data_IF_365213326204
#
_entry.id   IF_365213326204
#
_cell.length_a   1.000
_cell.length_b   1.000
_cell.length_c   1.000
_cell.angle_alpha   90.00
_cell.angle_beta   90.00
_cell.angle_gamma   90.00
#
_symmetry.space_group_name_H-M   'P 1'
#
loop_
_entity.id
_entity.type
_entity.pdbx_description
1 polymer ?
#
# COMPACT_ATOMS: atom_id res chain seq x y z
N UNK A 1 28.27 1.22 1.86
CA UNK A 1 26.95 -0.10 2.10
C UNK A 1 26.55 0.25 0.89
N UNK A 2 26.32 -0.58 -0.07
CA UNK A 2 25.52 -0.86 -1.40
C UNK A 2 24.42 -0.86 -0.94
N UNK A 3 23.40 -0.33 -1.56
CA UNK A 3 21.96 -0.41 -1.68
C UNK A 3 21.71 -1.14 -2.60
N UNK A 4 20.33 -2.15 -2.68
CA UNK A 4 19.97 -2.40 -4.03
C UNK A 4 19.55 -1.51 -4.88
N UNK A 5 20.23 -1.89 -5.89
CA UNK A 5 20.17 -0.78 -7.46
C UNK A 5 18.45 -0.38 -7.86
N UNK A 6 17.65 -1.20 -7.53
CA UNK A 6 16.08 -1.12 -7.61
C UNK A 6 15.35 -0.60 -6.92
N UNK A 7 15.53 0.04 -6.05
CA UNK A 7 14.92 0.79 -5.01
C UNK A 7 14.24 2.23 -5.62
N UNK A 8 12.96 2.43 -5.67
CA UNK A 8 12.45 3.52 -5.96
C UNK A 8 11.69 4.11 -4.89
N UNK A 9 12.09 5.61 -4.99
CA UNK A 9 10.96 6.18 -4.17
C UNK A 9 9.45 6.43 -4.11
N UNK A 10 8.65 5.89 -3.40
CA UNK A 10 6.95 6.47 -3.51
C UNK A 10 6.86 7.86 -4.21
N UNK A 11 7.28 8.74 -3.66
CA UNK A 11 7.31 10.62 -3.54
C UNK A 11 7.93 10.87 -4.96
N UNK A 12 9.05 9.99 -5.76
CA UNK A 12 10.46 10.81 -6.99
C UNK A 12 9.10 11.53 -7.36
N UNK A 13 9.60 12.64 -8.09
CA UNK A 13 9.17 13.50 -9.06
C UNK A 13 8.06 13.74 -8.85
N UNK A 14 7.27 13.63 -7.95
CA UNK A 14 6.10 13.95 -7.20
C UNK A 14 5.84 15.15 -6.59
N UNK A 15 4.62 15.89 -6.47
CA UNK A 15 4.86 17.33 -5.67
C UNK A 15 5.20 17.12 -4.23
N UNK A 16 5.53 16.00 -3.96
CA UNK A 16 6.38 15.75 -2.43
C UNK A 16 7.76 15.26 -2.89
N UNK A 17 8.36 16.07 -3.48
CA UNK A 17 10.11 15.81 -3.90
C UNK A 17 10.12 17.19 -4.72
N UNK A 18 11.42 17.44 -3.65
CA UNK A 18 11.94 16.58 -2.66
C UNK A 18 12.10 16.92 -1.59
N UNK A 19 12.23 15.44 -0.47
CA UNK A 19 11.43 15.54 0.61
C UNK A 19 12.66 16.15 1.63
N UNK A 20 12.18 15.46 2.99
CA UNK A 20 13.30 15.56 4.46
C UNK A 20 14.47 14.83 3.99
N UNK A 21 14.17 13.45 3.31
CA UNK A 21 14.95 12.37 3.04
C UNK A 21 16.35 13.65 2.02
N UNK A 22 15.83 14.61 1.07
CA UNK A 22 16.72 15.01 0.36
C UNK A 22 17.63 16.26 0.81
N UNK A 23 16.64 17.04 1.84
CA UNK A 23 17.46 17.80 2.97
C UNK A 23 18.27 17.19 4.05
N UNK A 24 18.43 16.10 4.03
CA UNK A 24 18.88 15.02 4.91
C UNK A 24 19.94 14.37 4.17
N UNK A 25 20.59 14.54 3.67
CA UNK A 25 21.53 13.41 2.27
C UNK A 25 21.02 12.38 2.41
N UNK A 26 19.96 11.84 2.72
CA UNK A 26 19.64 10.33 2.41
C UNK A 26 18.74 9.92 1.76
N UNK A 27 18.94 10.63 0.60
CA UNK A 27 18.01 10.66 -0.76
C UNK A 27 17.92 9.50 -1.05
N UNK A 28 16.76 8.32 -1.37
CA UNK A 28 16.24 6.84 -1.92
C UNK A 28 17.03 6.98 -3.47
N UNK A 29 16.46 8.10 -3.75
CA UNK A 29 16.96 7.97 -5.26
C UNK A 29 18.06 8.50 -5.62
N UNK A 30 18.99 9.77 -5.46
CA UNK A 30 19.66 10.42 -6.08
C UNK A 30 20.97 10.25 -5.10
N UNK A 31 22.02 9.84 -6.01
CA UNK A 31 23.89 9.61 -5.61
C UNK A 31 24.09 10.69 -5.14
N UNK A 32 23.88 11.97 -5.92
CA UNK A 32 24.83 12.71 -5.86
C UNK A 32 24.30 13.50 -4.18
N UNK A 33 22.86 13.85 -3.75
CA UNK A 33 22.64 13.97 -2.32
C UNK A 33 22.97 13.07 -1.35
N UNK A 34 23.05 12.10 -1.73
CA UNK A 34 23.97 11.02 -0.74
C UNK A 34 25.18 11.47 -1.09
N UNK A 35 26.04 12.19 -0.99
CA UNK A 35 27.30 12.45 -1.29
C UNK A 35 28.42 11.32 -2.84
N UNK A 36 27.65 10.98 -3.17
CA UNK A 36 28.23 10.58 -4.26
C UNK A 36 28.68 11.43 -5.42
N UNK A 37 30.00 11.12 -5.91
CA UNK A 37 30.87 11.60 -6.93
C UNK A 37 30.37 12.00 -8.07
N UNK A 38 29.34 10.88 -8.57
CA UNK A 38 28.71 10.78 -10.02
C UNK A 38 27.26 10.65 -9.38
N UNK A 39 26.55 10.71 -10.86
CA UNK A 39 25.03 10.95 -10.66
C UNK A 39 24.73 9.21 -10.84
N UNK A 40 23.90 8.14 -10.37
CA UNK A 40 23.91 6.84 -10.55
C UNK A 40 22.50 7.00 -10.57
N UNK A 41 21.72 7.48 -10.58
CA UNK A 41 20.25 7.56 -10.25
C UNK A 41 19.37 6.37 -10.97
N UNK A 42 19.58 6.71 -12.36
CA UNK A 42 18.74 5.99 -13.54
C UNK A 42 17.70 6.63 -13.63
N UNK A 43 17.29 7.83 -13.04
CA UNK A 43 15.99 8.55 -12.94
C UNK A 43 15.49 9.20 -13.90
N UNK A 44 14.63 8.98 -14.84
CA UNK A 44 14.08 9.87 -15.70
C UNK A 44 13.13 10.79 -15.69
N UNK A 45 12.53 11.09 -14.62
CA UNK A 45 11.99 12.23 -14.04
C UNK A 45 12.48 13.89 -14.06
N UNK A 46 11.80 14.86 -13.27
CA UNK A 46 12.67 16.19 -12.99
C UNK A 46 13.56 15.27 -12.24
N UNK A 47 15.05 16.27 -12.18
CA UNK A 47 16.22 15.93 -11.80
C UNK A 47 16.00 16.19 -10.08
N UNK A 48 15.94 15.58 -9.06
CA UNK A 48 15.90 15.81 -7.54
C UNK A 48 17.02 16.64 -6.96
N UNK A 49 18.30 16.22 -7.63
CA UNK A 49 19.64 17.54 -7.28
C UNK A 49 19.00 18.94 -7.62
N UNK A 50 18.96 19.13 -8.71
CA UNK A 50 18.59 20.24 -9.61
C UNK A 50 17.28 20.75 -8.87
N UNK A 51 16.16 20.31 -8.45
CA UNK A 51 15.20 20.79 -7.57
C UNK A 51 15.56 21.36 -6.43
N UNK A 52 16.85 20.53 -5.82
CA UNK A 52 17.21 20.78 -4.33
C UNK A 52 18.06 21.81 -4.40
N UNK A 53 19.53 21.93 -4.73
CA UNK A 53 20.04 23.00 -5.13
C UNK A 53 20.04 24.36 -5.69
N UNK A 54 19.27 24.21 -7.01
CA UNK A 54 19.07 25.66 -7.74
C UNK A 54 17.72 26.07 -7.70
N UNK A 55 16.43 25.29 -7.58
CA UNK A 55 15.39 26.15 -6.89
C UNK A 55 15.37 27.05 -5.86
N UNK A 56 15.72 26.33 -4.59
CA UNK A 56 15.81 27.28 -3.26
C UNK A 56 14.72 27.09 -2.49
N UNK A 57 13.62 26.43 -3.33
CA UNK A 57 12.31 26.20 -3.32
C UNK A 57 12.07 25.17 -1.96
N UNK A 58 11.90 26.11 -0.50
CA UNK A 58 11.68 25.62 0.83
C UNK A 58 10.45 24.94 0.03
N UNK A 59 10.36 24.35 1.11
CA UNK A 59 9.24 22.73 0.35
C UNK A 59 8.70 22.74 0.26
N UNK A 60 8.69 21.85 -0.66
CA UNK A 60 7.52 20.98 -1.20
C UNK A 60 6.71 20.87 -0.56
N UNK A 61 5.14 20.92 -1.24
CA UNK A 61 4.04 21.07 -0.27
C UNK A 61 3.88 20.00 0.74
N UNK A 62 4.12 19.84 1.85
CA UNK A 62 3.96 19.34 3.31
C UNK A 62 2.54 18.72 2.85
N UNK A 63 2.76 17.49 3.51
CA UNK A 63 1.10 16.77 3.55
C UNK A 63 0.08 17.55 4.69
N UNK A 64 -0.41 18.23 4.86
CA UNK A 64 -1.27 19.24 6.17
C UNK A 64 -2.26 18.59 6.60
N UNK A 65 -2.41 18.58 7.62
CA UNK A 65 -3.73 18.00 8.48
C UNK A 65 -5.16 18.56 8.14
N UNK A 66 -5.81 17.83 7.67
CA UNK A 66 -7.41 18.46 6.99
C UNK A 66 -8.36 18.24 8.17
N UNK A 67 -9.56 18.85 8.73
CA UNK A 67 -10.40 18.65 9.41
C UNK A 67 -11.26 17.81 8.34
N UNK A 68 -11.88 16.80 8.66
CA UNK A 68 -12.93 15.99 7.28
C UNK A 68 -14.68 15.87 8.63
N UNK A 69 -15.04 15.51 7.95
CA UNK A 69 -16.55 15.49 8.71
C UNK A 69 -16.38 13.63 8.20
N UNK A 70 -16.90 12.78 9.02
CA UNK A 70 -17.65 11.70 9.39
C UNK A 70 -18.32 11.55 8.82
N UNK A 71 -19.04 10.90 7.62
CA UNK A 71 -20.59 10.65 7.05
C UNK A 71 -20.80 9.47 7.42
N UNK A 72 -20.35 8.18 7.70
CA UNK A 72 -20.77 7.49 8.33
C UNK A 72 -19.50 6.44 9.21
N UNK A 73 -20.28 5.75 10.18
CA UNK A 73 -19.38 5.13 11.06
C UNK A 73 -20.20 3.53 11.42
N UNK A 74 -20.25 2.66 11.08
CA UNK A 74 -21.00 0.96 11.04
C UNK A 74 -19.90 0.03 11.35
N UNK A 75 -20.24 -0.40 12.03
CA UNK A 75 -19.63 -2.04 12.68
C UNK A 75 -20.02 -2.55 11.85
N UNK A 76 -19.41 -3.06 11.13
CA UNK A 76 -19.25 -4.33 9.77
C UNK A 76 -19.31 -5.76 10.29
N UNK A 77 -18.80 -5.84 11.75
CA UNK A 77 -18.30 -7.13 11.92
C UNK A 77 -17.88 -6.77 13.85
N UNK A 78 -18.05 -7.64 14.72
CA UNK A 78 -17.61 -7.40 15.45
C UNK A 78 -16.10 -7.19 15.97
N UNK A 79 -16.03 -5.48 16.83
CA UNK A 79 -14.89 -5.03 16.41
C UNK A 79 -14.15 -4.74 15.19
N UNK A 80 -15.05 -4.26 14.14
CA UNK A 80 -14.51 -3.86 12.91
C UNK A 80 -15.45 -2.81 12.57
N UNK A 81 -14.84 -1.51 11.96
CA UNK A 81 -15.60 -0.51 11.90
C UNK A 81 -15.34 0.04 10.45
N UNK A 82 -16.16 -0.01 9.59
CA UNK A 82 -16.48 0.73 8.01
C UNK A 82 -16.55 2.38 8.74
N UNK A 83 -16.06 2.91 7.89
CA UNK A 83 -15.71 4.97 7.77
C UNK A 83 -16.05 5.18 6.49
N UNK A 84 -17.06 5.80 6.50
CA UNK A 84 -16.83 6.83 4.91
C UNK A 84 -16.91 8.45 5.58
N UNK A 85 -15.92 9.48 4.96
CA UNK A 85 -15.08 10.52 5.35
C UNK A 85 -15.03 11.48 4.26
N UNK A 86 -15.72 12.78 4.16
CA UNK A 86 -15.86 13.16 3.47
C UNK A 86 -14.41 14.14 3.17
N UNK A 87 -13.63 14.10 2.05
CA UNK A 87 -12.39 14.44 1.79
C UNK A 87 -12.75 15.92 0.80
N UNK A 88 -11.52 16.58 0.61
CA UNK A 88 -11.28 17.42 -0.77
C UNK A 88 -11.07 16.80 -1.70
N UNK A 89 -11.62 17.13 -2.96
CA UNK A 89 -11.73 16.62 -4.12
C UNK A 89 -10.28 16.66 -4.60
N UNK A 90 -9.40 17.39 -4.20
CA UNK A 90 -8.23 17.33 -5.06
C UNK A 90 -7.41 16.24 -4.36
N UNK A 91 -7.68 15.54 -3.57
CA UNK A 91 -7.79 14.13 -2.83
C UNK A 91 -7.55 13.12 -3.39
N UNK A 92 -9.20 13.13 -3.76
CA UNK A 92 -9.71 11.82 -4.46
C UNK A 92 -8.83 10.97 -5.69
N UNK A 93 -8.84 11.27 -6.59
CA UNK A 93 -7.33 11.25 -7.92
C UNK A 93 -6.30 10.16 -6.69
N UNK A 94 -5.78 10.60 -5.82
CA UNK A 94 -4.73 10.32 -5.15
C UNK A 94 -4.99 8.78 -4.43
N UNK A 95 -5.92 9.42 -3.75
CA UNK A 95 -6.39 8.11 -2.91
C UNK A 95 -6.83 6.70 -3.77
N UNK A 96 -7.65 7.22 -4.52
CA UNK A 96 -8.03 5.95 -5.46
C UNK A 96 -7.19 4.93 -5.97
N UNK A 97 -5.45 5.49 -6.22
CA UNK A 97 -4.29 4.82 -6.77
C UNK A 97 -3.42 3.67 -5.62
N UNK A 98 -4.42 2.28 -5.84
CA UNK A 98 -3.59 1.21 -5.06
C UNK A 98 -2.22 1.22 -4.48
N UNK A 99 -1.94 0.83 -3.06
CA UNK A 99 -1.14 1.20 -2.12
C UNK A 99 -1.52 2.83 -1.74
N UNK A 100 -2.47 3.43 -1.85
CA UNK A 100 -2.55 4.50 -1.18
C UNK A 100 -3.36 3.98 0.43
N UNK A 101 -2.56 5.02 1.12
CA UNK A 101 -2.76 5.17 2.65
C UNK A 101 -3.17 6.61 3.18
N UNK A 102 -3.97 6.56 4.35
CA UNK A 102 -3.79 7.79 5.21
C UNK A 102 -3.49 7.77 6.60
N UNK A 103 -3.13 8.77 6.76
CA UNK A 103 -2.88 8.97 8.36
C UNK A 103 -4.22 9.36 9.09
N UNK A 104 -4.85 8.75 10.28
CA UNK A 104 -6.18 9.50 10.61
C UNK A 104 -5.54 9.22 12.09
N UNK A 105 -6.30 11.09 13.21
CA UNK A 105 -6.29 11.47 14.34
C UNK A 105 -7.19 12.03 14.63
N UNK A 106 -7.79 11.40 15.65
CA UNK A 106 -9.23 11.84 16.62
C UNK A 106 -8.65 13.80 17.03
N UNK A 107 -9.50 14.48 16.41
CA UNK A 107 -9.49 16.63 16.07
C UNK A 107 -9.57 16.52 17.85
N UNK A 108 -9.77 15.78 18.78
CA UNK A 108 -9.78 16.71 20.08
C UNK A 108 -8.78 16.31 21.04
N UNK A 109 -7.58 15.36 20.01
CA UNK A 109 -6.79 15.00 20.77
C UNK A 109 -5.38 15.47 20.94
N UNK A 110 -5.01 16.23 21.97
CA UNK A 110 -3.59 17.50 21.61
C UNK A 110 -2.90 17.28 21.32
N UNK A 111 -2.15 15.25 22.09
CA UNK A 111 -0.59 14.92 21.41
C UNK A 111 -1.02 14.53 20.12
N UNK A 112 -0.13 14.94 19.41
CA UNK A 112 -0.08 15.27 18.23
C UNK A 112 1.48 14.19 17.36
N UNK A 113 2.11 13.37 17.95
CA UNK A 113 3.10 12.81 17.58
C UNK A 113 2.94 11.56 16.24
N UNK A 114 1.73 10.82 16.78
CA UNK A 114 1.81 9.49 15.95
C UNK A 114 -0.06 9.20 15.61
N UNK A 115 -0.26 9.70 14.68
CA UNK A 115 -1.42 9.31 14.00
C UNK A 115 -1.42 7.56 13.48
N UNK A 116 -2.67 7.38 13.42
CA UNK A 116 -3.04 6.09 13.27
C UNK A 116 -2.63 6.08 11.43
N UNK A 117 -1.80 5.00 10.95
CA UNK A 117 -1.80 4.75 9.17
C UNK A 117 -2.51 3.88 8.76
N UNK A 118 -3.91 4.13 7.88
CA UNK A 118 -5.04 3.91 7.77
C UNK A 118 -4.99 3.60 6.22
N UNK A 119 -4.75 1.82 5.51
CA UNK A 119 -5.06 1.55 4.18
C UNK A 119 -6.40 2.29 3.45
N UNK A 120 -6.11 2.82 2.14
CA UNK A 120 -7.36 3.53 1.95
C UNK A 120 -8.23 2.14 1.28
N UNK A 121 -9.47 2.21 1.44
CA UNK A 121 -10.37 0.93 0.94
C UNK A 121 -10.42 1.29 -0.77
N UNK A 122 -11.36 2.12 -0.36
CA UNK A 122 -11.75 2.70 -2.14
C UNK A 122 -11.96 4.16 -1.37
N UNK A 123 -12.22 5.03 -2.92
CA UNK A 123 -12.69 6.30 -2.99
C UNK A 123 -14.12 6.68 -3.56
N UNK A 124 -14.89 7.00 -3.45
CA UNK A 124 -16.32 7.42 -4.06
C UNK A 124 -16.25 9.00 -4.67
N UNK A 125 -15.29 8.93 -5.87
CA UNK A 125 -14.69 10.14 -6.53
C UNK A 125 -15.50 11.18 -6.91
N UNK A 126 -16.19 10.95 -7.03
CA UNK A 126 -18.36 11.64 -7.52
C UNK A 126 -18.43 12.77 -6.68
N UNK A 127 -18.94 11.79 -5.38
CA UNK A 127 -19.19 11.88 -3.54
C UNK A 127 -17.82 12.77 -2.94
N UNK A 128 -16.70 12.76 -3.53
CA UNK A 128 -15.34 12.80 -2.74
C UNK A 128 -15.29 12.04 -1.20
N UNK A 129 -15.81 11.08 -1.49
CA UNK A 129 -16.37 10.00 -0.05
C UNK A 129 -14.77 9.14 -0.27
N UNK A 130 -13.91 8.95 1.27
CA UNK A 130 -12.69 8.06 1.76
C UNK A 130 -13.56 6.99 2.06
N UNK A 131 -13.70 6.02 1.88
CA UNK A 131 -13.90 4.59 2.56
C UNK A 131 -12.52 3.60 2.80
N UNK A 132 -12.63 3.81 4.49
CA UNK A 132 -11.64 2.75 5.33
C UNK A 132 -12.48 2.18 5.97
N UNK A 133 -11.41 1.06 6.54
CA UNK A 133 -11.85 -0.16 7.73
C UNK A 133 -10.57 -0.18 8.84
N UNK A 134 -11.31 0.31 9.80
CA UNK A 134 -10.77 0.30 11.19
C UNK A 134 -10.90 -0.44 12.30
N UNK A 135 -9.99 -0.89 12.90
CA UNK A 135 -10.43 -1.97 14.01
C UNK A 135 -9.66 -1.41 15.44
N UNK A 136 -10.58 -0.70 16.20
CA UNK A 136 -10.13 0.26 17.38
C UNK A 136 -9.33 -0.69 18.63
N UNK A 137 -8.22 -1.17 18.13
CA UNK A 137 -6.75 -1.86 19.00
C UNK A 137 -6.67 -1.08 20.41
N UNK A 138 -6.52 -0.09 20.03
CA UNK A 138 -5.44 1.25 20.46
C UNK A 138 -6.17 2.32 20.68
N UNK A 139 -4.76 3.08 21.56
CA UNK A 139 -5.30 4.88 21.97
C UNK A 139 -5.50 5.81 20.54
N UNK A 140 -4.71 5.24 19.55
CA UNK A 140 -5.06 5.85 18.42
C UNK A 140 -6.15 5.90 17.38
N UNK A 141 -6.68 4.01 17.50
CA UNK A 141 -7.63 3.86 16.81
C UNK A 141 -8.90 3.83 17.49
N UNK A 142 -9.23 3.45 18.64
CA UNK A 142 -10.19 3.81 19.32
C UNK A 142 -11.39 4.58 19.40
N UNK A 143 -10.95 6.31 19.73
CA UNK A 143 -11.20 7.55 19.15
C UNK A 143 -12.14 7.53 17.84
N UNK A 144 -11.66 6.91 16.35
CA UNK A 144 -11.37 7.17 15.35
C UNK A 144 -13.12 6.82 15.01
N UNK A 145 -13.60 5.75 15.57
CA UNK A 145 -14.56 5.02 15.26
C UNK A 145 -16.24 5.69 16.11
N UNK A 146 -16.23 6.65 16.65
CA UNK A 146 -16.76 7.26 17.28
C UNK A 146 -17.13 8.99 16.73
N UNK A 147 -16.16 9.33 16.17
CA UNK A 147 -15.74 10.69 16.17
C UNK A 147 -16.98 11.31 14.99
N UNK A 148 -17.08 12.79 15.06
CA UNK A 148 -18.34 12.76 14.15
C UNK A 148 -17.23 13.70 12.87
N UNK A 149 -15.83 14.26 13.14
CA UNK A 149 -14.61 14.85 12.59
C UNK A 149 -13.53 14.37 12.97
N UNK A 150 -12.54 14.22 11.92
CA UNK A 150 -11.55 13.54 11.77
C UNK A 150 -10.42 13.93 11.08
N UNK A 151 -9.55 14.18 11.82
CA UNK A 151 -8.18 14.78 11.47
C UNK A 151 -7.52 13.55 9.98
N UNK A 152 -7.29 14.18 8.87
CA UNK A 152 -6.82 13.16 7.78
C UNK A 152 -5.84 14.11 7.24
N UNK A 153 -4.79 13.29 7.10
CA UNK A 153 -3.47 13.98 6.66
C UNK A 153 -2.78 12.61 5.34
N UNK A 154 -2.96 12.94 4.31
CA UNK A 154 -2.91 12.63 3.08
C UNK A 154 -2.03 13.10 1.84
N UNK A 155 -1.90 12.81 0.91
CA UNK A 155 -2.26 11.46 0.41
C UNK A 155 -0.41 10.64 0.36
N UNK A 156 -0.74 9.36 0.93
CA UNK A 156 0.49 8.28 0.95
C UNK A 156 0.79 7.19 0.44
N UNK A 157 1.59 6.60 -0.46
CA UNK A 157 0.98 5.87 -1.45
C UNK A 157 2.38 4.41 -1.13
N UNK A 158 3.04 4.58 -0.54
CA UNK A 158 3.76 3.07 -0.40
C UNK A 158 3.31 1.87 0.58
N UNK A 159 1.90 1.51 0.72
CA UNK A 159 0.94 0.93 0.90
C UNK A 159 1.10 -0.78 0.38
N UNK A 160 2.03 -0.85 -0.56
CA UNK A 160 2.03 -2.21 -1.39
C UNK A 160 3.08 -2.28 -1.66
N UNK A 161 4.11 -3.10 -2.06
CA UNK A 161 4.86 -3.77 -2.53
C UNK A 161 4.68 -4.31 -3.88
N UNK A 162 5.45 -3.92 -4.77
CA UNK A 162 5.31 -4.53 -6.38
C UNK A 162 4.21 -3.63 -7.23
N UNK A 163 4.32 -2.71 -6.69
CA UNK A 163 2.95 -1.40 -7.04
C UNK A 163 3.67 -1.52 -8.54
N UNK A 164 4.83 -1.11 -9.25
CA UNK A 164 4.83 -1.13 -10.75
C UNK A 164 4.13 -2.21 -11.01
N UNK A 165 4.54 -3.93 -10.94
CA UNK A 165 3.80 -4.61 -11.59
C UNK A 165 2.32 -4.46 -11.57
N UNK A 166 1.63 -4.08 -10.72
CA UNK A 166 0.05 -3.91 -10.30
C UNK A 166 -0.07 -3.03 -11.46
N UNK A 167 0.33 -1.90 -11.96
CA UNK A 167 0.33 -0.69 -12.63
C UNK A 167 0.51 -1.11 -14.33
N UNK A 168 1.61 -1.99 -14.33
CA UNK A 168 2.25 -1.99 -15.94
C UNK A 168 1.30 -3.59 -16.35
N UNK A 169 0.77 -4.07 -15.69
CA UNK A 169 0.35 -5.67 -15.77
C UNK A 169 -1.51 -4.96 -16.40
N UNK A 170 -1.49 -5.81 -17.55
CA UNK A 170 -2.22 -5.74 -18.88
C UNK A 170 -2.31 -6.75 -19.63
N UNK A 171 -4.10 -6.61 -20.04
CA UNK A 171 -4.09 -7.75 -20.54
C UNK A 171 -3.51 -9.17 -20.36
N UNK A 172 -3.37 -9.82 -19.04
CA UNK A 172 -3.29 -10.91 -18.77
C UNK A 172 -4.48 -11.34 -17.97
N UNK A 173 -3.84 -12.63 -16.98
CA UNK A 173 -4.79 -13.59 -16.12
C UNK A 173 -4.14 -12.81 -14.71
N UNK A 174 -4.76 -12.64 -14.05
CA UNK A 174 -4.63 -12.55 -12.71
C UNK A 174 -4.94 -13.45 -11.26
N UNK A 175 -4.00 -13.63 -10.21
CA UNK A 175 -4.61 -14.00 -8.98
C UNK A 175 -4.56 -13.11 -8.11
N UNK A 176 -5.69 -13.04 -7.17
CA UNK A 176 -5.45 -12.34 -5.76
C UNK A 176 -6.22 -13.43 -5.30
N UNK A 177 -5.18 -13.10 -3.99
CA UNK A 177 -5.50 -14.08 -2.96
C UNK A 177 -5.57 -13.39 -1.67
N UNK A 178 -6.54 -13.46 -1.24
CA UNK A 178 -6.92 -12.77 0.39
C UNK A 178 -7.23 -13.36 1.47
N UNK A 179 -6.24 -13.12 2.85
CA UNK A 179 -6.44 -13.92 4.05
C UNK A 179 -6.71 -12.63 5.11
N UNK A 180 -8.17 -13.07 5.60
CA UNK A 180 -8.67 -12.31 7.11
C UNK A 180 -8.65 -10.33 6.72
N UNK A 181 -8.49 -10.17 7.74
CA UNK A 181 -8.65 -8.26 7.15
C UNK A 181 -7.75 -7.62 6.19
N UNK A 182 -7.11 -8.55 5.94
CA UNK A 182 -6.01 -7.80 4.91
C UNK A 182 -6.78 -7.44 4.03
N UNK A 183 -7.94 -8.47 3.24
CA UNK A 183 -8.76 -8.31 2.25
C UNK A 183 -9.15 -6.77 1.49
N UNK A 184 -9.35 -5.85 2.50
CA UNK A 184 -9.44 -4.21 2.37
C UNK A 184 -8.63 -3.76 1.62
N UNK A 185 -7.10 -4.44 1.72
CA UNK A 185 -6.25 -3.72 0.72
C UNK A 185 -6.31 -4.39 -0.88
N UNK A 186 -7.12 -5.16 -1.03
CA UNK A 186 -7.67 -5.68 -2.60
C UNK A 186 -8.05 -5.02 -3.42
N UNK A 187 -9.02 -4.49 -2.88
CA UNK A 187 -10.22 -3.55 -3.94
C UNK A 187 -9.43 -2.83 -4.92
N UNK A 188 -8.94 -1.58 -4.10
CA UNK A 188 -8.19 -0.81 -5.50
C UNK A 188 -7.10 -1.36 -6.13
N UNK A 189 -6.74 -2.70 -5.69
CA UNK A 189 -5.76 -3.25 -7.15
C UNK A 189 -6.69 -4.11 -7.70
N UNK A 190 -7.55 -4.97 -7.32
CA UNK A 190 -8.68 -5.48 -8.48
C UNK A 190 -9.47 -4.85 -9.36
N UNK A 191 -9.08 -3.48 -8.75
CA UNK A 191 -10.45 -2.36 -9.76
C UNK A 191 -8.83 -1.98 -10.90
N UNK A 192 -7.37 -1.42 -10.31
CA UNK A 192 -6.40 -1.30 -11.22
C UNK A 192 -6.53 -2.32 -12.30
N UNK A 193 -6.33 -3.71 -12.03
CA UNK A 193 -6.06 -4.91 -12.90
C UNK A 193 -7.22 -5.35 -13.64
N UNK A 194 -8.35 -4.92 -13.38
CA UNK A 194 -9.68 -4.76 -14.56
C UNK A 194 -9.38 -3.97 -15.42
N UNK A 195 -9.84 -2.48 -14.67
CA UNK A 195 -9.07 -1.12 -15.76
C UNK A 195 -8.08 -1.20 -16.95
N UNK A 196 -7.09 -2.50 -16.44
CA UNK A 196 -5.93 -2.33 -17.62
C UNK A 196 -6.27 -3.82 -18.38
N UNK A 197 -7.66 -4.27 -18.39
CA UNK A 197 -8.13 -5.40 -19.51
C UNK A 197 -7.60 -6.78 -18.59
N UNK A 198 -7.23 -6.74 -17.17
CA UNK A 198 -6.31 -8.38 -17.31
C UNK A 198 -7.76 -8.77 -16.48
N UNK A 199 -8.04 -10.41 -16.53
CA UNK A 199 -8.73 -11.21 -15.98
C UNK A 199 -8.55 -11.78 -14.84
N UNK A 200 -9.32 -11.40 -14.19
CA UNK A 200 -8.92 -11.44 -12.37
C UNK A 200 -9.56 -12.80 -11.55
N UNK A 201 -8.92 -13.54 -11.44
CA UNK A 201 -9.60 -14.82 -9.96
C UNK A 201 -9.34 -14.10 -8.62
N UNK A 202 -10.04 -13.82 -7.94
CA UNK A 202 -10.03 -14.09 -6.54
C UNK A 202 -10.22 -15.27 -5.54
N UNK A 203 -8.93 -15.66 -4.70
CA UNK A 203 -9.05 -16.93 -3.75
C UNK A 203 -8.95 -15.92 -2.50
N UNK A 204 -9.87 -16.65 -1.97
CA UNK A 204 -10.73 -16.28 -0.05
C UNK A 204 -10.25 -17.54 0.33
N UNK A 205 -8.77 -17.22 1.69
CA UNK A 205 -8.35 -18.45 2.61
C UNK A 205 -10.09 -18.64 3.45
N UNK A 206 -10.65 -19.54 3.60
CA UNK A 206 -11.48 -20.04 4.81
C UNK A 206 -11.57 -19.72 5.88
N UNK A 207 -10.18 -19.85 6.30
CA UNK A 207 -9.52 -19.77 7.84
C UNK A 207 -9.94 -18.55 8.56
N UNK A 208 -9.12 -17.70 7.42
CA UNK A 208 -8.94 -16.22 7.42
C UNK A 208 -10.52 -15.37 7.71
N UNK A 209 -10.59 -14.41 8.53
CA UNK A 209 -12.33 -13.52 8.82
C UNK A 209 -12.29 -12.85 7.60
N UNK A 210 -14.00 -13.59 7.53
CA UNK A 210 -13.98 -13.01 6.02
C UNK A 210 -15.27 -11.92 5.90
N UNK A 211 -14.96 -10.76 5.01
CA UNK A 211 -15.66 -9.66 5.34
C UNK A 211 -16.64 -9.69 3.95
N UNK A 212 -18.17 -10.15 4.59
CA UNK A 212 -19.05 -9.61 3.51
C UNK A 212 -19.21 -8.95 2.30
N UNK A 213 -19.34 -7.60 3.18
CA UNK A 213 -19.56 -6.40 2.28
C UNK A 213 -17.85 -6.30 1.10
N UNK A 214 -16.75 -6.53 1.79
CA UNK A 214 -15.80 -6.92 0.33
C UNK A 214 -15.67 -8.04 -0.04
N UNK A 215 -16.78 -9.07 -0.29
CA UNK A 215 -17.22 -10.20 -1.21
C UNK A 215 -18.11 -9.75 -2.33
N UNK A 216 -19.37 -8.95 -1.70
CA UNK A 216 -20.48 -7.99 -2.54
C UNK A 216 -19.31 -7.26 -3.70
N UNK A 217 -18.55 -6.26 -3.17
CA UNK A 217 -17.68 -4.88 -3.66
C UNK A 217 -16.88 -5.66 -4.76
N UNK A 218 -16.48 -6.92 -4.26
CA UNK A 218 -15.29 -7.62 -5.35
C UNK A 218 -16.56 -8.25 -6.64
N UNK A 219 -17.32 -8.98 -6.12
CA UNK A 219 -18.17 -9.22 -7.17
C UNK A 219 -19.11 -8.61 -8.24
N UNK A 220 -19.36 -7.11 -7.79
CA UNK A 220 -19.87 -5.75 -8.22
C UNK A 220 -19.10 -5.47 -9.35
N UNK A 221 -17.50 -6.02 -9.01
CA UNK A 221 -16.37 -5.74 -10.16
C UNK A 221 -16.40 -6.45 -11.16
N UNK A 222 -16.98 -7.57 -11.29
CA UNK A 222 -17.16 -8.80 -12.12
C UNK A 222 -15.95 -9.70 -11.83
N UNK A 223 -15.50 -9.66 -10.77
CA UNK A 223 -14.12 -10.54 -10.55
C UNK A 223 -14.76 -11.90 -9.52
N UNK A 224 -14.61 -13.16 -10.33
CA UNK A 224 -15.04 -14.40 -9.70
C UNK A 224 -14.34 -14.37 -8.33
N UNK A 225 -15.08 -15.06 -7.28
CA UNK A 225 -14.45 -15.71 -5.93
C UNK A 225 -14.39 -17.02 -5.53
N UNK A 226 -13.55 -17.56 -5.26
CA UNK A 226 -13.32 -19.00 -5.02
C UNK A 226 -12.90 -19.02 -3.67
N UNK A 227 -13.33 -19.82 -2.99
CA UNK A 227 -12.94 -20.09 -1.53
C UNK A 227 -11.76 -21.52 -1.75
N UNK A 228 -10.82 -20.89 -0.71
CA UNK A 228 -9.48 -21.91 0.03
C UNK A 228 -9.23 -22.21 0.60
N UNK A 229 -8.45 -23.36 1.33
CA UNK A 229 -7.79 -23.42 2.35
C UNK A 229 -5.97 -23.11 2.77
N UNK A 230 -5.38 -22.74 2.78
CA UNK A 230 -3.80 -22.70 2.94
C UNK A 230 -3.40 -24.14 3.63
N UNK A 231 -4.27 -24.88 4.19
CA UNK A 231 -3.35 -26.04 5.12
C UNK A 231 -4.11 -27.50 3.96
N UNK A 232 -5.57 -27.31 3.96
CA UNK A 232 -6.04 -28.47 3.25
C UNK A 232 -6.17 -28.57 2.09
N UNK A 233 -6.66 -27.42 1.69
CA UNK A 233 -7.11 -27.21 -0.04
C UNK A 233 -6.51 -26.22 -0.91
N UNK A 234 -4.97 -26.28 -0.59
CA UNK A 234 -3.56 -25.77 -1.25
C UNK A 234 -3.73 -26.03 -2.84
N UNK A 235 -4.07 -26.96 -2.79
CA UNK A 235 -3.90 -27.62 -4.41
C UNK A 235 -5.29 -26.38 -5.38
N UNK A 236 -6.21 -26.58 -4.89
CA UNK A 236 -7.33 -25.74 -5.57
C UNK A 236 -6.53 -24.25 -6.28
N UNK A 237 -5.47 -23.61 -5.50
CA UNK A 237 -5.25 -22.47 -5.98
C UNK A 237 -3.93 -22.75 -6.72
N UNK A 238 -3.10 -24.18 -6.59
CA UNK A 238 -2.10 -24.34 -7.10
C UNK A 238 -2.54 -25.27 -8.66
N UNK A 239 -3.40 -25.72 -8.50
CA UNK A 239 -4.19 -26.37 -10.09
C UNK A 239 -4.39 -25.20 -11.01
N UNK A 240 -5.04 -24.11 -10.29
CA UNK A 240 -5.73 -22.85 -11.12
C UNK A 240 -4.43 -22.14 -11.73
N UNK A 241 -3.30 -21.93 -10.79
CA UNK A 241 -2.48 -21.10 -11.65
C UNK A 241 -1.76 -21.51 -12.67
N UNK A 242 -1.77 -23.04 -12.66
CA UNK A 242 -0.55 -24.21 -13.43
C UNK A 242 -1.36 -24.26 -14.64
N UNK A 243 -2.77 -24.26 -14.29
CA UNK A 243 -3.44 -24.25 -15.46
C UNK A 243 -3.79 -23.13 -16.60
N UNK A 244 -3.78 -21.75 -15.90
CA UNK A 244 -4.46 -20.94 -16.55
C UNK A 244 -3.22 -19.63 -17.05
N UNK A 245 -1.84 -19.92 -17.09
CA UNK A 245 -1.17 -18.73 -17.49
C UNK A 245 -0.85 -17.74 -17.04
N UNK A 246 -1.24 -18.00 -15.44
CA UNK A 246 -1.15 -16.61 -14.79
C UNK A 246 0.41 -15.83 -14.50
N UNK A 247 0.17 -14.46 -14.61
CA UNK A 247 1.46 -13.71 -15.10
C UNK A 247 1.33 -12.48 -13.90
N UNK A 248 0.50 -12.64 -12.65
CA UNK A 248 0.63 -11.78 -11.91
C UNK A 248 0.13 -12.51 -10.55
N UNK A 249 0.42 -12.61 -8.98
CA UNK A 249 -0.07 -12.54 -8.50
C UNK A 249 0.14 -11.69 -7.32
N UNK A 250 -0.75 -11.23 -6.69
CA UNK A 250 -1.19 -10.14 -5.47
C UNK A 250 -1.68 -11.29 -3.85
N UNK A 251 -1.11 -10.97 -3.30
CA UNK A 251 -0.66 -11.91 -1.89
C UNK A 251 -1.43 -11.04 -1.32
N UNK A 252 -2.43 -10.91 -0.05
CA UNK A 252 -2.58 -10.19 1.00
C UNK A 252 -3.14 -10.79 1.98
N UNK A 253 -2.20 -10.75 3.42
CA UNK A 253 -2.61 -11.17 3.95
C UNK A 253 -1.48 -11.05 5.61
N UNK A 254 -1.01 -11.76 6.45
CA UNK A 254 0.28 -11.33 7.46
C UNK A 254 0.96 -11.98 6.52
N UNK A 255 2.08 -11.77 7.44
CA UNK A 255 4.05 -12.20 6.28
C UNK A 255 4.23 -13.11 6.11
N UNK A 256 3.43 -14.28 7.45
CA UNK A 256 3.85 -15.77 6.88
C UNK A 256 3.07 -16.23 5.66
N UNK A 257 1.62 -15.83 5.77
CA UNK A 257 0.27 -16.19 4.85
C UNK A 257 1.11 -15.69 3.19
N UNK A 258 2.14 -14.85 3.17
CA UNK A 258 2.46 -13.94 1.93
C UNK A 258 3.38 -14.96 1.44
N UNK A 259 4.17 -15.22 2.95
CA UNK A 259 5.72 -16.09 2.46
C UNK A 259 4.97 -17.66 1.90
N UNK A 260 4.10 -18.26 2.41
CA UNK A 260 3.46 -19.01 1.72
C UNK A 260 3.04 -19.08 0.91
N UNK A 261 2.20 -18.59 0.22
CA UNK A 261 1.52 -18.03 -0.97
C UNK A 261 2.89 -17.89 -2.29
N UNK A 262 3.93 -17.36 -1.28
CA UNK A 262 4.90 -16.91 -2.34
C UNK A 262 5.88 -18.70 -2.90
N UNK A 263 5.96 -19.22 -1.51
CA UNK A 263 6.48 -20.75 -1.72
C UNK A 263 5.66 -21.52 -2.94
N UNK A 264 4.20 -21.57 -3.14
CA UNK A 264 3.65 -21.99 -3.65
C UNK A 264 3.81 -21.35 -4.94
N UNK A 265 3.99 -20.53 -5.12
CA UNK A 265 3.94 -19.88 -6.88
C UNK A 265 5.03 -20.40 -6.97
N UNK A 266 6.17 -19.89 -6.67
CA UNK A 266 7.55 -20.14 -6.91
C UNK A 266 7.69 -21.60 -7.46
N UNK A 267 7.27 -22.37 -6.58
CA UNK A 267 7.11 -24.21 -6.97
C UNK A 267 6.53 -24.00 -8.38
N UNK A 268 5.84 -23.38 -8.96
CA UNK A 268 5.07 -23.65 -10.21
C UNK A 268 5.78 -22.71 -11.55
N UNK A 269 6.23 -21.33 -10.91
CA UNK A 269 6.90 -20.95 -11.51
C UNK A 269 7.67 -19.12 -11.08
N UNK A 270 8.67 -19.10 -11.07
CA UNK A 270 9.38 -18.01 -10.38
C UNK A 270 9.33 -16.99 -11.28
N UNK A 271 8.75 -16.86 -12.37
CA UNK A 271 8.62 -15.92 -13.27
C UNK A 271 7.51 -14.79 -13.03
N UNK A 272 6.15 -15.58 -12.10
CA UNK A 272 5.34 -14.96 -12.35
C UNK A 272 5.28 -13.89 -10.95
N UNK A 273 4.73 -12.38 -11.52
CA UNK A 273 4.91 -11.42 -11.05
C UNK A 273 4.40 -11.72 -9.89
N UNK A 274 4.59 -10.77 -8.33
CA UNK A 274 4.19 -11.20 -6.90
C UNK A 274 4.51 -9.81 -6.43
N UNK A 275 3.13 -9.69 -5.99
CA UNK A 275 2.92 -8.10 -5.19
C UNK A 275 2.62 -8.82 -3.74
N UNK A 276 2.63 -7.82 -2.80
CA UNK A 276 2.05 -8.06 -1.59
C UNK A 276 1.80 -6.65 -0.66
N UNK A 277 1.00 -6.25 0.43
CA UNK A 277 1.00 -5.09 1.08
C UNK A 277 1.81 -4.78 1.97
N UNK A 278 1.86 -3.91 2.17
CA UNK A 278 3.47 -3.05 2.75
C UNK A 278 2.96 -3.35 4.43
N UNK A 279 2.70 -3.99 5.13
CA UNK A 279 2.08 -4.54 6.47
C UNK A 279 3.27 -4.00 7.70
N UNK A 280 4.16 -3.33 7.09
CA UNK A 280 5.81 -2.75 7.93
C UNK A 280 5.08 -1.81 9.20
N UNK A 281 5.22 -1.81 10.32
CA UNK A 281 4.98 -0.44 11.04
C UNK A 281 5.51 0.83 10.41
N UNK A 282 4.74 1.49 10.15
CA UNK A 282 4.43 2.70 9.31
C UNK A 282 4.60 4.18 10.35
N UNK A 283 5.11 4.98 11.03
CA UNK A 283 4.87 6.05 11.87
C UNK A 283 4.23 7.48 11.22
N UNK A 284 5.71 7.90 10.34
CA UNK A 284 5.24 9.03 10.64
C UNK A 284 5.23 9.28 8.52
N UNK A 285 5.49 7.88 7.92
CA UNK A 285 5.30 8.23 6.36
C UNK A 285 6.39 9.04 6.18
N UNK A 286 7.39 9.86 6.37
CA UNK A 286 7.82 11.18 5.50
C UNK A 286 9.34 10.42 5.60
N UNK A 287 9.90 8.63 6.31
CA UNK A 287 11.14 8.74 6.08
C UNK A 287 11.92 8.88 7.67
N UNK A 288 11.44 10.05 8.30
CA UNK A 288 12.10 10.71 9.38
C UNK A 288 12.25 10.03 10.58
N UNK A 289 11.44 9.23 11.15
CA UNK A 289 11.00 8.52 12.50
C UNK A 289 12.14 7.69 12.72
N UNK A 290 12.63 6.45 11.81
CA UNK A 290 13.15 5.33 11.70
C UNK A 290 11.97 3.96 11.44
N UNK A 291 10.86 4.61 12.64
CA UNK A 291 10.23 3.30 12.70
C UNK A 291 9.84 2.31 11.58
N UNK A 292 9.66 2.55 10.59
CA UNK A 292 9.84 1.83 9.37
C UNK A 292 10.90 1.40 8.95
N UNK A 293 12.48 1.50 9.56
CA UNK A 293 13.41 1.24 8.92
C UNK A 293 13.89 -0.93 9.22
N UNK A 294 13.74 -1.47 8.01
CA UNK A 294 14.18 -2.86 8.13
C UNK A 294 15.37 -2.89 7.56
N UNK A 295 16.32 -4.15 7.87
CA UNK A 295 17.81 -4.48 6.82
C UNK A 295 17.41 -5.21 6.32
N UNK A 296 17.45 -5.47 4.94
CA UNK A 296 17.53 -6.07 3.88
C UNK A 296 18.82 -6.23 3.13
N UNK A 297 19.28 -7.46 3.18
CA UNK A 297 20.57 -7.43 2.32
C UNK A 297 21.96 -6.46 2.78
N UNK A 298 21.84 -7.11 4.02
CA UNK A 298 22.86 -5.23 4.46
C UNK A 298 22.30 -3.83 4.41
N UNK A 299 21.67 -3.58 3.59
CA UNK A 299 20.93 -1.85 3.78
C UNK A 299 19.58 -1.72 4.52
N UNK A 300 19.45 -0.26 5.10
CA UNK A 300 18.94 -0.30 5.79
C UNK A 300 17.73 0.35 4.96
N UNK A 301 16.73 0.06 5.16
CA UNK A 301 15.64 0.48 3.69
C UNK A 301 14.31 0.94 4.74
N UNK A 302 13.88 2.18 4.50
CA UNK A 302 13.29 3.21 5.05
C UNK A 302 11.27 2.27 4.24
N UNK A 303 10.82 1.67 4.64
CA UNK A 303 9.55 0.91 4.09
C UNK A 303 8.39 1.72 3.76
N UNK A 304 8.41 3.08 4.53
CA UNK A 304 7.30 4.05 3.89
C UNK A 304 7.45 4.70 2.91
N UNK A 305 9.19 4.84 2.54
CA UNK A 305 9.18 5.47 0.92
C UNK A 305 9.91 4.70 -0.21
N UNK A 306 10.20 3.66 0.22
CA UNK A 306 11.00 2.51 -0.65
C UNK A 306 10.36 1.78 -1.04
N UNK A 307 10.14 1.78 -2.49
CA UNK A 307 8.87 1.33 -3.19
C UNK A 307 10.22 -0.50 -3.41
N UNK A 308 9.81 -1.47 -3.91
CA UNK A 308 10.40 -2.98 -3.81
C UNK A 308 9.55 -3.68 -4.59
N UNK A 309 10.07 -5.11 -4.97
CA UNK A 309 9.43 -5.72 -5.51
C UNK A 309 8.82 -6.83 -4.24
N UNK A 310 7.55 -7.21 -4.49
CA UNK A 310 7.19 -8.25 -2.98
C UNK A 310 7.73 -9.76 -3.18
N UNK A 311 8.38 -9.80 -4.09
CA UNK A 311 9.02 -11.24 -4.30
C UNK A 311 10.00 -10.88 -3.34
N UNK A 312 10.84 -10.34 -3.50
CA UNK A 312 12.41 -9.67 -3.16
C UNK A 312 12.32 -9.40 -1.50
N UNK A 313 11.14 -8.49 -1.55
CA UNK A 313 11.11 -8.29 -0.06
C UNK A 313 10.94 -9.76 1.02
N UNK A 314 9.64 -10.51 0.52
CA UNK A 314 9.16 -11.63 1.46
C UNK A 314 10.83 -12.29 1.53
N UNK A 315 11.60 -12.77 0.22
CA UNK A 315 12.76 -13.14 0.16
C UNK A 315 14.07 -13.34 1.25
N UNK A 316 14.40 -11.95 1.39
CA UNK A 316 15.36 -11.55 2.14
C UNK A 316 15.19 -10.56 3.26
N UNK A 317 13.09 -11.12 3.38
CA UNK A 317 13.17 -10.67 5.02
C UNK A 317 13.49 -12.06 6.34
N UNK A 318 14.19 -12.06 7.22
CA UNK A 318 14.65 -12.95 8.09
C UNK A 318 13.83 -13.17 9.06
#
# INVERSE_FOLDING_TARGET
MERPNNQFCADAGGKYCPCHLAHSGDCIKCSLIRGEKTCECKWQGVCIYNELMHNKIVPVEERKDLLCKVIESKEIEKNIYFLKIKIPSYLTRDLSEPGAYVFLKDKDRESGFFNAPISVMDVDEENNILEVVVVPRGIKTKPLVNCEEIIVKAPYFNGIFGLKDIKSNAYNKCVVVLDGLSQVNSLKVIKRLIRNNNEVEVFINEKGKRLEMMEEKIEDLGANIQLFNLEDKKEILINYIRNNNISFVYSCGLIYFNKSILQLVDGIDDKIKFAIPNNNLICCGEGICGACTIRLNNCRIKTCKAQMNGREFLSNLK
#
